data_IF_885223715058
#
_entry.id   IF_885223715058
#
_cell.length_a   1.000
_cell.length_b   1.000
_cell.length_c   1.000
_cell.angle_alpha   90.00
_cell.angle_beta   90.00
_cell.angle_gamma   90.00
#
_symmetry.space_group_name_H-M   'P 1'
#
loop_
_entity.id
_entity.type
_entity.pdbx_description
1 polymer ?
#
# COMPACT_ATOMS: atom_id res chain seq x y z
N UNK A 1 5.37 -8.94 36.86
CA UNK A 1 3.75 -8.79 35.87
C UNK A 1 3.91 -7.19 35.33
N UNK A 2 4.51 -6.98 33.90
CA UNK A 2 4.17 -5.76 33.52
C UNK A 2 2.98 -5.65 32.79
N UNK A 3 2.05 -4.31 33.18
CA UNK A 3 0.68 -4.47 33.36
C UNK A 3 0.43 -3.97 31.76
N UNK A 4 0.43 -4.82 31.15
CA UNK A 4 0.19 -4.84 29.24
C UNK A 4 -0.42 -3.55 28.55
N UNK A 5 -1.22 -2.94 29.47
CA UNK A 5 -2.48 -1.81 29.04
C UNK A 5 -1.32 -0.10 29.65
N UNK A 6 -0.85 -0.25 30.64
CA UNK A 6 0.02 0.81 30.34
C UNK A 6 1.08 1.61 29.72
N UNK A 7 0.80 3.01 29.08
CA UNK A 7 1.25 3.59 28.11
C UNK A 7 2.90 3.11 28.39
N UNK A 8 3.75 3.11 27.57
CA UNK A 8 5.08 3.44 27.72
C UNK A 8 5.30 4.82 27.92
N UNK A 9 6.54 5.23 29.09
CA UNK A 9 7.02 6.16 28.74
C UNK A 9 7.67 6.74 27.25
N UNK A 10 7.65 8.22 26.60
CA UNK A 10 8.39 8.57 25.66
C UNK A 10 9.79 7.85 24.89
N UNK A 11 10.28 7.86 25.93
CA UNK A 11 12.12 7.18 25.24
C UNK A 11 11.79 5.62 25.48
N UNK A 12 11.41 5.24 25.81
CA UNK A 12 11.24 3.99 25.83
C UNK A 12 9.90 3.27 24.70
N UNK A 13 8.91 4.75 24.61
CA UNK A 13 8.52 3.90 23.60
C UNK A 13 9.10 4.08 22.30
N UNK A 14 9.72 5.14 21.89
CA UNK A 14 10.97 5.63 20.59
C UNK A 14 11.34 4.66 21.04
N UNK A 15 12.05 3.86 21.80
CA UNK A 15 13.18 2.63 21.16
C UNK A 15 12.75 1.49 21.10
N UNK A 16 11.24 1.26 21.46
CA UNK A 16 10.62 -0.07 21.02
C UNK A 16 9.57 0.78 19.87
N UNK A 17 9.63 1.08 19.56
CA UNK A 17 9.51 1.68 17.87
C UNK A 17 10.58 1.67 17.28
N UNK A 18 11.51 1.87 16.94
CA UNK A 18 12.86 1.90 16.53
C UNK A 18 13.04 0.48 16.00
N UNK A 19 12.63 -0.34 17.01
CA UNK A 19 12.64 -2.06 16.74
C UNK A 19 11.84 -2.42 15.57
N UNK A 20 10.75 -1.85 15.62
CA UNK A 20 9.31 -2.03 14.73
C UNK A 20 9.97 -1.36 13.06
N UNK A 21 10.46 -0.20 13.14
CA UNK A 21 10.86 0.97 12.45
C UNK A 21 11.97 -0.32 11.49
N UNK A 22 13.12 -0.10 12.23
CA UNK A 22 14.41 -1.40 11.54
C UNK A 22 13.60 -2.73 10.91
N UNK A 23 12.34 -3.53 11.08
CA UNK A 23 11.60 -4.57 10.25
C UNK A 23 11.17 -4.04 8.72
N UNK A 24 10.34 -2.65 8.68
CA UNK A 24 9.79 -2.18 7.53
C UNK A 24 10.54 -2.46 6.35
N UNK A 25 11.70 -1.89 6.41
CA UNK A 25 12.31 -2.08 5.00
C UNK A 25 12.85 -3.28 4.48
N UNK A 26 13.52 -4.36 5.38
CA UNK A 26 13.59 -5.83 4.84
C UNK A 26 12.21 -5.96 4.62
N UNK A 27 11.22 -6.08 4.95
CA UNK A 27 9.52 -6.50 4.93
C UNK A 27 9.18 -6.19 3.47
N UNK A 28 9.39 -4.96 3.42
CA UNK A 28 9.54 -4.50 2.12
C UNK A 28 9.99 -4.42 1.31
N UNK A 29 11.66 -4.76 1.09
CA UNK A 29 12.48 -5.09 0.26
C UNK A 29 12.15 -6.50 -0.16
N UNK A 30 11.45 -7.81 0.36
CA UNK A 30 11.54 -9.27 -0.15
C UNK A 30 9.77 -9.13 -0.30
N UNK A 31 8.64 -8.18 0.38
CA UNK A 31 7.71 -8.19 -0.30
C UNK A 31 7.69 -7.52 -2.01
N UNK A 32 8.78 -7.01 -2.00
CA UNK A 32 9.12 -6.85 -3.37
C UNK A 32 9.91 -7.52 -4.79
N UNK A 33 10.40 -8.11 -4.12
CA UNK A 33 11.59 -9.11 -4.76
C UNK A 33 10.23 -10.25 -5.28
N UNK A 34 9.38 -10.63 -4.14
CA UNK A 34 8.28 -11.31 -4.44
C UNK A 34 6.96 -11.37 -5.85
N UNK A 35 7.10 -9.69 -5.57
CA UNK A 35 6.42 -9.67 -6.91
C UNK A 35 7.06 -9.14 -8.10
N UNK A 36 8.41 -9.05 -7.84
CA UNK A 36 9.46 -9.27 -9.00
C UNK A 36 9.40 -10.60 -9.79
N UNK A 37 9.32 -11.52 -8.80
CA UNK A 37 9.83 -13.18 -9.46
C UNK A 37 8.20 -13.37 -10.05
N UNK A 38 6.72 -12.36 -10.27
CA UNK A 38 5.80 -13.21 -10.42
C UNK A 38 5.61 -11.95 -12.02
N UNK A 39 6.80 -11.13 -12.03
CA UNK A 39 6.76 -10.53 -13.24
C UNK A 39 7.03 -11.24 -14.73
N UNK A 40 7.63 -12.17 -14.36
CA UNK A 40 8.41 -13.45 -15.59
C UNK A 40 6.73 -13.99 -16.10
N UNK A 41 6.05 -14.05 -15.22
CA UNK A 41 4.83 -14.61 -15.66
C UNK A 41 3.76 -13.52 -15.82
N UNK A 42 4.14 -12.63 -16.50
CA UNK A 42 3.00 -11.46 -16.86
C UNK A 42 2.32 -10.73 -15.44
N UNK A 43 3.00 -11.29 -14.23
CA UNK A 43 2.38 -10.51 -13.12
C UNK A 43 2.46 -8.30 -13.81
N UNK A 44 2.17 -7.95 -12.65
CA UNK A 44 1.89 -6.42 -11.96
C UNK A 44 3.55 -5.90 -11.96
N UNK A 45 3.92 -5.01 -12.30
CA UNK A 45 5.06 -4.24 -12.14
C UNK A 45 4.53 -3.34 -10.65
N UNK A 46 5.24 -3.43 -9.60
CA UNK A 46 5.00 -2.32 -7.94
C UNK A 46 4.14 -1.26 -8.62
N UNK A 47 4.53 -0.44 -9.42
CA UNK A 47 3.72 0.59 -9.67
C UNK A 47 2.37 0.21 -10.06
N UNK A 48 2.19 -0.20 -11.48
CA UNK A 48 0.92 -0.69 -11.35
C UNK A 48 -0.21 -1.20 -10.61
N UNK A 49 0.77 -2.15 -9.55
CA UNK A 49 0.10 -2.90 -8.45
C UNK A 49 -0.26 -1.94 -7.47
N UNK A 50 0.61 -1.05 -7.34
CA UNK A 50 0.14 0.16 -6.20
C UNK A 50 -1.35 0.51 -6.66
N UNK A 51 -1.23 1.38 -7.79
CA UNK A 51 -2.03 2.30 -8.54
C UNK A 51 -3.26 1.26 -8.56
N UNK A 52 -2.97 -0.08 -9.04
CA UNK A 52 -5.05 -1.04 -9.35
C UNK A 52 -5.49 -1.45 -7.58
N UNK A 53 -4.56 -1.54 -6.69
CA UNK A 53 -4.85 -1.59 -5.52
C UNK A 53 -5.60 -0.51 -4.86
N UNK A 54 -4.98 0.62 -5.10
CA UNK A 54 -5.45 1.98 -4.15
C UNK A 54 -6.84 1.73 -5.00
N UNK A 55 -7.25 2.04 -6.59
CA UNK A 55 -8.63 1.80 -7.25
C UNK A 55 -9.75 0.75 -6.46
N UNK A 56 -8.95 -0.49 -6.16
CA UNK A 56 -9.82 -1.42 -5.69
C UNK A 56 -10.19 -1.28 -4.21
N UNK A 57 -9.26 -0.36 -3.25
CA UNK A 57 -9.90 -0.36 -2.17
C UNK A 57 -10.55 0.93 -1.85
N UNK A 58 -10.76 1.80 -2.57
CA UNK A 58 -11.43 3.44 -2.76
C UNK A 58 -12.22 3.80 -3.99
N UNK A 59 -12.07 2.81 -4.62
CA UNK A 59 -12.98 3.07 -5.78
C UNK A 59 -12.15 4.04 -7.22
N UNK A 60 -12.62 4.68 -7.73
CA UNK A 60 -12.20 5.69 -8.72
C UNK A 60 -11.22 6.95 -7.99
N UNK A 61 -10.29 7.44 -8.23
CA UNK A 61 -9.63 8.16 -7.86
C UNK A 61 -8.69 9.28 -9.01
N UNK A 62 -8.77 10.37 -8.70
CA UNK A 62 -7.69 11.42 -9.45
C UNK A 62 -5.98 10.87 -8.91
N UNK A 63 -5.11 11.42 -10.04
CA UNK A 63 -3.72 11.02 -9.73
C UNK A 63 -3.51 11.96 -8.50
N UNK A 64 -3.88 13.61 -8.33
CA UNK A 64 -3.26 13.80 -6.94
C UNK A 64 -3.66 12.65 -5.89
N UNK A 65 -4.67 12.63 -6.16
CA UNK A 65 -5.57 11.73 -4.44
C UNK A 65 -4.48 10.60 -4.59
N UNK A 66 -4.03 9.74 -5.93
CA UNK A 66 -3.33 8.55 -5.21
C UNK A 66 -1.75 9.03 -5.12
N UNK A 67 -1.47 10.29 -5.15
CA UNK A 67 -0.27 11.14 -4.64
C UNK A 67 -0.11 11.24 -3.41
N UNK A 68 -1.38 11.59 -2.63
CA UNK A 68 -1.13 11.78 -1.11
C UNK A 68 -1.63 10.41 -0.31
N UNK A 69 -2.45 9.80 -1.24
CA UNK A 69 -2.45 8.38 -0.53
C UNK A 69 -1.09 7.72 -0.20
N UNK A 70 -0.07 7.84 -0.85
CA UNK A 70 1.14 7.26 -1.28
C UNK A 70 2.19 7.68 -0.53
N UNK A 71 2.43 9.35 -0.45
CA UNK A 71 3.35 10.40 -0.14
C UNK A 71 4.22 9.83 -0.93
N UNK A 72 3.85 10.18 -2.13
CA UNK A 72 4.68 10.46 -3.37
C UNK A 72 4.42 10.95 -4.88
N UNK A 73 4.84 11.86 -5.41
CA UNK A 73 5.14 12.76 -6.49
C UNK A 73 3.96 12.37 -7.19
N UNK A 74 3.15 13.39 -7.94
CA UNK A 74 2.11 13.56 -8.21
C UNK A 74 2.51 12.77 -10.22
N UNK A 75 4.13 13.31 -10.58
CA UNK A 75 4.70 12.66 -11.42
C UNK A 75 4.76 11.26 -11.68
N UNK A 76 5.32 10.62 -10.26
CA UNK A 76 5.95 9.60 -10.38
C UNK A 76 3.95 8.28 -10.36
N UNK A 77 3.07 8.89 -10.10
CA UNK A 77 1.90 8.27 -9.85
C UNK A 77 1.45 8.40 -11.58
N UNK A 78 1.43 9.75 -12.02
CA UNK A 78 1.53 9.98 -13.68
C UNK A 78 1.99 8.63 -14.40
N UNK A 79 3.08 8.50 -14.27
CA UNK A 79 3.59 7.54 -14.98
C UNK A 79 3.27 5.76 -14.29
N UNK A 80 3.32 5.86 -13.21
CA UNK A 80 2.53 4.34 -13.24
C UNK A 80 1.20 4.34 -13.76
N UNK A 81 0.22 5.27 -13.90
CA UNK A 81 -1.05 5.32 -14.42
C UNK A 81 -0.96 5.30 -16.11
N UNK A 82 0.08 5.80 -16.47
CA UNK A 82 0.48 5.89 -18.01
C UNK A 82 0.91 4.49 -18.13
N UNK A 83 1.38 3.65 -17.47
CA UNK A 83 2.14 2.20 -17.49
C UNK A 83 0.86 1.45 -17.41
N UNK A 84 -0.17 1.51 -16.70
CA UNK A 84 -1.26 0.73 -16.01
C UNK A 84 -2.36 1.09 -17.21
N UNK A 85 -2.56 1.84 -18.04
CA UNK A 85 -3.25 2.48 -19.18
C UNK A 85 -2.93 1.82 -20.38
N UNK A 86 -1.65 1.92 -20.77
CA UNK A 86 -0.84 1.35 -22.28
C UNK A 86 -1.57 -0.43 -21.68
N UNK A 87 -1.26 -0.87 -20.81
CA UNK A 87 -1.72 -2.24 -20.65
C UNK A 87 -3.43 -2.88 -20.70
N UNK A 88 -3.76 -1.69 -20.72
CA UNK A 88 -5.66 -1.29 -20.65
C UNK A 88 -6.15 -1.95 -19.28
N UNK A 89 -5.55 -1.69 -18.16
CA UNK A 89 -5.80 -2.14 -17.01
C UNK A 89 -6.60 -0.93 -16.27
N UNK A 90 -6.31 0.37 -16.57
CA UNK A 90 -6.95 1.38 -15.94
C UNK A 90 -7.53 2.26 -17.16
N UNK A 91 -8.24 3.06 -17.25
CA UNK A 91 -8.66 4.00 -17.87
C UNK A 91 -9.26 5.29 -17.36
N UNK A 92 -9.05 6.48 -18.03
CA UNK A 92 -9.60 7.78 -17.61
C UNK A 92 -11.37 7.67 -17.48
N UNK A 93 -11.85 8.42 -16.74
CA UNK A 93 -13.42 8.88 -16.66
C UNK A 93 -13.55 10.45 -16.46
N UNK A 94 -14.88 11.26 -16.80
CA UNK A 94 -14.78 11.97 -16.03
C UNK A 94 -14.96 12.33 -14.77
N UNK A 95 -14.77 13.70 -14.04
CA UNK A 95 -14.99 13.71 -12.73
C UNK A 95 -15.95 14.43 -12.64
N UNK A 96 -17.19 14.32 -12.04
CA UNK A 96 -18.45 15.20 -11.48
C UNK A 96 -17.98 16.03 -10.63
N UNK A 97 -17.36 16.02 -9.82
CA UNK A 97 -16.85 17.09 -9.02
C UNK A 97 -15.94 18.02 -9.57
N UNK A 98 -14.92 17.43 -10.59
CA UNK A 98 -14.11 18.66 -10.94
C UNK A 98 -13.82 18.59 -12.81
N UNK A 99 -14.45 19.47 -13.36
CA UNK A 99 -14.38 19.32 -15.23
C UNK A 99 -13.12 19.27 -15.59
N UNK A 100 -11.75 20.04 -14.68
CA UNK A 100 -10.69 19.77 -15.25
C UNK A 100 -9.80 18.62 -14.91
N UNK A 101 -10.43 17.44 -14.10
CA UNK A 101 -9.61 16.83 -13.44
C UNK A 101 -10.22 15.18 -14.07
N UNK A 102 -9.57 14.39 -14.47
CA UNK A 102 -10.13 13.00 -14.67
C UNK A 102 -10.33 12.06 -13.56
N UNK A 103 -11.16 10.82 -12.95
CA UNK A 103 -10.95 10.15 -12.24
C UNK A 103 -10.19 9.28 -12.90
N UNK A 104 -9.39 7.91 -12.73
CA UNK A 104 -8.68 7.00 -12.87
C UNK A 104 -9.71 5.80 -12.47
N UNK A 105 -9.95 4.59 -13.03
CA UNK A 105 -10.52 3.55 -12.84
C UNK A 105 -10.32 2.31 -13.30
N UNK A 106 -10.35 1.13 -12.78
CA UNK A 106 -9.76 -0.74 -13.15
C UNK A 106 -10.80 -0.60 -14.45
N UNK A 107 -9.88 -1.24 -15.53
CA UNK A 107 -11.28 -1.79 -16.40
C UNK A 107 -11.41 -3.05 -15.76
N UNK A 108 -12.34 -4.17 -16.60
CA UNK A 108 -12.55 -5.81 -16.25
C UNK A 108 -11.04 -6.21 -15.79
N UNK A 109 -10.26 -6.10 -17.16
CA UNK A 109 -8.90 -6.10 -17.10
C UNK A 109 -8.16 -6.37 -15.95
N UNK A 110 -8.50 -4.75 -15.55
CA UNK A 110 -7.22 -4.61 -14.42
C UNK A 110 -8.36 -4.60 -12.76
N UNK A 111 -8.96 -4.62 -13.03
CA UNK A 111 -9.89 -5.78 -11.56
C UNK A 111 -9.64 -6.91 -12.02
N UNK A 112 -9.89 -7.74 -12.71
CA UNK A 112 -9.11 -9.49 -12.45
C UNK A 112 -7.86 -9.60 -12.49
N UNK A 113 -7.15 -8.85 -13.02
CA UNK A 113 -5.23 -8.42 -12.55
C UNK A 113 -5.44 -8.41 -11.29
N UNK A 114 -5.75 -7.50 -10.53
CA UNK A 114 -5.53 -7.01 -9.28
C UNK A 114 -6.13 -7.94 -8.07
N UNK A 115 -7.43 -8.60 -8.27
CA UNK A 115 -7.89 -9.84 -7.83
C UNK A 115 -6.74 -11.13 -7.60
N UNK A 116 -6.04 -11.25 -8.99
CA UNK A 116 -5.43 -12.60 -9.04
C UNK A 116 -4.25 -12.43 -8.01
N UNK A 117 -3.77 -11.18 -8.38
CA UNK A 117 -2.38 -10.92 -7.34
C UNK A 117 -3.00 -10.60 -5.85
N UNK A 118 -3.85 -10.20 -5.43
CA UNK A 118 -3.97 -10.37 -4.09
C UNK A 118 -4.58 -11.40 -3.58
N UNK A 119 -5.05 -12.39 -4.43
CA UNK A 119 -5.22 -13.80 -4.38
C UNK A 119 -3.95 -14.82 -4.00
N UNK A 120 -2.96 -14.57 -4.54
CA UNK A 120 -1.70 -15.38 -4.61
C UNK A 120 -1.12 -14.63 -3.21
N UNK A 121 -1.47 -13.33 -3.20
CA UNK A 121 -0.64 -13.16 -1.57
C UNK A 121 -0.94 -13.16 -0.43
N UNK A 122 -2.47 -13.17 -0.65
CA UNK A 122 -3.42 -13.59 0.40
C UNK A 122 -3.14 -15.61 1.16
N UNK A 123 -2.95 -15.96 -0.12
CA UNK A 123 -1.73 -17.38 -0.24
C UNK A 123 -0.93 -17.78 0.42
N UNK A 124 0.31 -16.89 0.10
CA UNK A 124 1.58 -16.70 0.95
C UNK A 124 1.28 -16.10 2.16
N UNK A 125 0.65 -15.43 2.46
CA UNK A 125 0.55 -14.95 3.87
C UNK A 125 -0.08 -15.43 4.78
N UNK A 126 -1.02 -16.78 4.38
CA UNK A 126 -1.42 -17.53 5.46
C UNK A 126 -0.16 -18.83 4.97
N UNK A 127 0.76 -18.70 4.98
CA UNK A 127 1.88 -19.55 5.29
C UNK A 127 2.55 -18.95 6.50
N UNK A 128 2.39 -17.60 6.98
CA UNK A 128 2.77 -17.14 8.38
C UNK A 128 2.93 -17.18 9.34
N UNK A 129 3.32 -17.77 9.92
CA UNK A 129 3.44 -18.35 11.60
C UNK A 129 2.74 -18.63 11.87
N UNK A 130 2.11 -20.26 12.90
CA UNK A 130 0.64 -20.69 13.46
C UNK A 130 0.10 -19.99 14.77
N UNK A 131 0.82 -18.71 15.33
CA UNK A 131 0.62 -18.47 16.88
C UNK A 131 0.23 -16.90 16.86
N UNK A 132 0.12 -16.34 15.64
CA UNK A 132 -0.57 -15.25 15.69
C UNK A 132 -2.18 -14.93 16.22
N UNK A 133 -2.05 -14.16 17.01
CA UNK A 133 -3.68 -13.96 17.17
C UNK A 133 -4.43 -13.01 16.33
N UNK A 134 -5.52 -12.45 16.46
CA UNK A 134 -6.53 -11.45 15.93
C UNK A 134 -5.74 -10.50 16.77
N UNK A 135 -5.40 -10.12 18.14
CA UNK A 135 -5.13 -9.13 18.78
C UNK A 135 -3.60 -9.02 18.15
N UNK A 136 -2.80 -10.05 18.08
CA UNK A 136 -1.10 -9.18 17.52
C UNK A 136 -1.16 -8.53 16.44
N UNK A 137 -2.37 -8.68 15.48
CA UNK A 137 -2.24 -8.58 14.02
C UNK A 137 -2.98 -7.00 14.46
N UNK A 138 -3.94 -6.69 15.17
CA UNK A 138 -4.87 -5.32 15.24
C UNK A 138 -3.98 -4.47 16.14
N UNK A 139 -3.08 -4.88 16.92
CA UNK A 139 -1.88 -4.55 17.60
C UNK A 139 -0.92 -3.40 16.54
N UNK A 140 -0.11 -4.69 15.78
CA UNK A 140 0.34 -4.33 14.81
C UNK A 140 0.11 -3.22 13.63
N UNK A 141 -1.34 -3.27 13.51
CA UNK A 141 -2.24 -2.37 12.37
C UNK A 141 -2.11 -0.93 13.13
N UNK A 142 -2.35 -1.11 14.47
CA UNK A 142 -2.80 0.33 15.03
C UNK A 142 -1.23 0.44 15.02
N UNK A 143 0.25 0.12 15.83
CA UNK A 143 1.13 0.66 15.89
C UNK A 143 1.96 1.27 14.47
N UNK A 144 1.75 0.59 12.92
CA UNK A 144 1.96 0.84 11.97
C UNK A 144 1.33 2.52 11.27
N UNK A 145 -0.16 2.42 11.30
CA UNK A 145 -1.04 3.72 11.45
C UNK A 145 -0.21 5.17 12.67
N UNK A 146 0.19 4.50 13.39
CA UNK A 146 0.30 5.99 14.08
C UNK A 146 1.86 6.10 13.50
N UNK A 147 2.41 5.42 13.15
CA UNK A 147 3.98 5.72 12.43
C UNK A 147 3.58 6.13 11.48
N UNK A 148 3.14 6.03 10.63
CA UNK A 148 2.52 6.36 9.09
C UNK A 148 1.90 7.79 9.68
N UNK A 149 0.96 8.43 10.56
CA UNK A 149 0.54 9.18 11.03
C UNK A 149 1.36 10.39 11.56
N UNK A 150 2.65 9.70 12.16
CA UNK A 150 3.71 10.78 12.51
C UNK A 150 4.58 11.19 11.41
N UNK A 151 4.93 10.18 10.39
CA UNK A 151 5.52 10.88 9.29
C UNK A 151 5.16 11.36 8.10
N UNK A 152 3.49 11.76 8.19
CA UNK A 152 2.77 11.98 7.48
C UNK A 152 2.82 13.80 7.50
N UNK A 153 3.43 14.22 8.75
CA UNK A 153 3.73 15.95 8.74
C UNK A 153 5.00 15.67 8.60
N UNK A 154 6.23 15.08 8.19
CA UNK A 154 7.45 15.43 8.59
C UNK A 154 7.61 15.52 6.61
N UNK A 155 7.52 17.19 6.74
CA UNK A 155 7.96 17.94 5.50
C UNK A 155 8.84 17.46 5.03
N UNK A 156 9.02 17.26 3.75
CA UNK A 156 10.24 16.53 2.58
C UNK A 156 10.73 18.03 1.85
N UNK A 157 11.03 18.65 2.50
CA UNK A 157 11.80 20.40 2.10
C UNK A 157 12.86 19.48 0.82
#
# INVERSE_FOLDING_TARGET
MTDNHTPLPPDELGRRLTEVYDLVGPLYRRAQRSVEQTLTDGGLSLGVRAVLTLLHRNGPMTVPQMGRAQAISRQFVQRMVNDAAARGLVESIPNPAHRRSSLVRPTEKGTAAITAALRREHLLLRETGGDLTAADVTACLRVLGELLRTLDHVDLD
#
